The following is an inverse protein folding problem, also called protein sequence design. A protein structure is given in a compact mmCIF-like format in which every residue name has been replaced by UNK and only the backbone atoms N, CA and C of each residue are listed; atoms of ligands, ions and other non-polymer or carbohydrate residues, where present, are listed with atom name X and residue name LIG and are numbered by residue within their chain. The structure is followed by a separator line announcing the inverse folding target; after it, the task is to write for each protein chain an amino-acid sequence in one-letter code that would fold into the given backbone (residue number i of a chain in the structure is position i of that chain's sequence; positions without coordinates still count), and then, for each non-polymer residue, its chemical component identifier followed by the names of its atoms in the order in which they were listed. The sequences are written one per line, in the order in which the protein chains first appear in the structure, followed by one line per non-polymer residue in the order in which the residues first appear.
data_IF_947331432694
#
_entry.id   IF_947331432694
#
_cell.length_a   1.000
_cell.length_b   1.000
_cell.length_c   1.000
_cell.angle_alpha   90.00
_cell.angle_beta   90.00
_cell.angle_gamma   90.00
#
_symmetry.space_group_name_H-M   'P 1'
#
loop_
_entity.id
_entity.type
_entity.pdbx_description
1 polymer ?
#
# COMPACT_ATOMS: atom_id res chain seq x y z
N UNK A 1 59.41 7.62 21.37
CA UNK A 1 58.93 6.38 21.81
C UNK A 1 57.51 6.57 22.59
N UNK A 2 56.59 6.28 21.79
CA UNK A 2 55.54 6.53 22.37
C UNK A 2 54.68 4.70 23.19
N UNK A 3 54.50 4.94 23.83
CA UNK A 3 54.23 3.90 25.00
C UNK A 3 52.64 3.85 24.15
N UNK A 4 52.17 2.94 23.56
CA UNK A 4 50.86 2.58 23.79
C UNK A 4 49.84 1.99 24.69
N UNK A 5 49.32 2.37 25.40
CA UNK A 5 48.80 1.57 26.54
C UNK A 5 47.25 1.34 25.86
N UNK A 6 47.02 0.03 25.82
CA UNK A 6 45.57 -0.79 25.86
C UNK A 6 44.90 -0.39 27.00
N UNK A 7 43.45 0.22 27.07
CA UNK A 7 42.49 -0.07 27.69
C UNK A 7 42.14 -1.80 28.14
N UNK A 8 42.13 -1.80 29.61
CA UNK A 8 41.57 -2.87 29.75
C UNK A 8 39.95 -3.19 29.91
N UNK A 9 39.89 -4.63 29.43
CA UNK A 9 37.99 -5.02 29.21
C UNK A 9 37.96 -5.17 30.56
N UNK A 10 36.61 -4.42 31.10
CA UNK A 10 35.85 -4.86 32.08
C UNK A 10 35.94 -6.79 32.43
N UNK A 11 35.62 -6.86 33.74
CA UNK A 11 35.26 -8.02 33.86
C UNK A 11 34.14 -8.41 34.23
N UNK A 12 33.77 -10.05 33.82
CA UNK A 12 32.66 -10.50 33.76
C UNK A 12 32.46 -10.79 34.88
N UNK A 13 31.13 -9.86 35.99
CA UNK A 13 30.84 -10.51 37.08
C UNK A 13 29.88 -11.68 37.22
N UNK A 14 30.46 -12.54 37.64
CA UNK A 14 29.37 -13.66 37.57
C UNK A 14 28.49 -13.51 38.90
N UNK A 15 27.14 -13.35 38.65
CA UNK A 15 25.78 -13.15 39.41
C UNK A 15 25.47 -14.50 39.91
N UNK A 16 25.67 -15.41 41.03
CA UNK A 16 25.36 -16.37 41.47
C UNK A 16 23.63 -15.98 41.74
N UNK A 17 23.04 -16.00 41.26
CA UNK A 17 21.67 -16.46 42.04
C UNK A 17 21.78 -17.46 42.72
N UNK A 18 21.11 -17.80 44.38
CA UNK A 18 20.99 -18.60 44.97
C UNK A 18 19.60 -18.79 45.21
N UNK A 19 19.12 -20.18 44.41
CA UNK A 19 17.45 -20.16 44.52
C UNK A 19 17.29 -21.02 45.88
N UNK A 20 17.01 -20.28 46.66
CA UNK A 20 16.25 -21.00 47.76
C UNK A 20 15.32 -21.94 47.73
N UNK A 21 15.11 -23.43 47.54
CA UNK A 21 14.10 -23.92 47.32
C UNK A 21 13.27 -24.22 48.60
N UNK A 22 12.70 -23.54 48.85
CA UNK A 22 10.78 -23.31 49.53
C UNK A 22 10.03 -24.80 48.77
N UNK A 23 10.45 -25.82 49.80
CA UNK A 23 9.53 -27.27 49.75
C UNK A 23 7.94 -26.70 50.23
N UNK A 24 6.96 -26.74 49.69
CA UNK A 24 5.59 -26.64 49.47
C UNK A 24 5.28 -27.54 49.15
N UNK A 25 4.72 -29.15 50.35
CA UNK A 25 4.32 -29.91 50.08
C UNK A 25 2.78 -29.96 49.70
N UNK A 26 2.78 -29.14 48.60
CA UNK A 26 1.07 -29.54 48.14
C UNK A 26 0.52 -30.68 48.01
N UNK A 27 -0.60 -31.41 48.92
CA UNK A 27 -0.83 -32.68 48.42
C UNK A 27 -2.13 -32.52 47.08
N UNK A 28 -1.76 -33.27 46.62
CA UNK A 28 -2.10 -33.48 44.57
C UNK A 28 -3.28 -34.74 45.78
N UNK A 29 -4.53 -34.05 45.72
CA UNK A 29 -5.81 -34.50 45.67
C UNK A 29 -5.93 -34.67 43.89
N UNK A 30 -5.36 -36.51 43.77
CA UNK A 30 -5.97 -36.78 42.19
C UNK A 30 -7.44 -36.64 42.31
N UNK A 31 -8.12 -36.03 41.53
CA UNK A 31 -8.99 -35.63 40.84
C UNK A 31 -8.48 -36.39 39.65
N UNK A 32 -9.09 -37.44 39.30
CA UNK A 32 -8.91 -37.93 38.26
C UNK A 32 -9.76 -37.02 36.70
N UNK A 33 -9.24 -35.74 36.54
CA UNK A 33 -10.14 -35.00 35.90
C UNK A 33 -10.19 -36.14 34.38
N UNK A 34 -11.78 -36.68 34.33
CA UNK A 34 -12.20 -37.47 33.41
C UNK A 34 -12.11 -36.13 32.40
N UNK A 35 -10.61 -36.28 30.93
CA UNK A 35 -10.95 -35.75 30.04
C UNK A 35 -11.63 -36.26 28.87
N UNK A 36 -12.66 -36.23 28.85
CA UNK A 36 -13.25 -36.53 27.87
C UNK A 36 -12.61 -36.41 26.32
N UNK A 37 -12.63 -37.02 25.98
CA UNK A 37 -11.98 -37.58 24.26
C UNK A 37 -12.66 -36.21 23.90
N UNK A 38 -11.90 -35.09 23.42
CA UNK A 38 -12.34 -33.80 23.05
C UNK A 38 -13.08 -34.12 21.51
N UNK A 39 -14.85 -34.08 21.62
CA UNK A 39 -14.97 -34.46 20.68
C UNK A 39 -14.50 -33.79 19.45
N UNK A 40 -13.96 -34.41 18.18
CA UNK A 40 -13.70 -34.16 17.25
C UNK A 40 -14.73 -33.27 16.83
N UNK A 41 -14.49 -31.74 16.27
CA UNK A 41 -14.94 -30.56 15.47
C UNK A 41 -16.18 -31.33 14.94
N UNK A 42 -17.69 -30.54 14.86
CA UNK A 42 -18.22 -31.06 13.64
C UNK A 42 -18.06 -30.46 12.23
N UNK A 43 -18.53 -31.29 11.43
CA UNK A 43 -18.37 -30.83 10.07
C UNK A 43 -18.83 -29.05 10.13
N UNK A 44 -20.06 -28.95 10.52
CA UNK A 44 -20.39 -27.27 10.29
C UNK A 44 -19.66 -26.42 11.26
N UNK A 45 -19.03 -26.83 12.03
CA UNK A 45 -18.46 -26.11 13.41
C UNK A 45 -16.71 -25.79 12.07
N UNK A 46 -16.50 -26.90 11.72
CA UNK A 46 -15.16 -26.69 10.95
C UNK A 46 -15.54 -25.62 9.78
N UNK A 47 -16.54 -25.78 9.11
CA UNK A 47 -17.16 -24.87 8.04
C UNK A 47 -17.23 -24.07 8.79
N UNK A 48 -17.77 -23.56 9.16
CA UNK A 48 -17.75 -22.01 10.38
C UNK A 48 -16.70 -21.64 10.45
N UNK A 49 -15.47 -22.40 11.17
CA UNK A 49 -14.51 -21.86 11.44
C UNK A 49 -13.13 -21.22 10.48
N UNK A 50 -13.50 -22.42 9.26
CA UNK A 50 -12.69 -22.16 8.41
C UNK A 50 -13.25 -21.05 7.31
N UNK A 51 -14.44 -20.91 7.54
CA UNK A 51 -15.34 -19.35 6.12
C UNK A 51 -14.95 -18.06 7.26
N UNK A 52 -14.99 -17.91 8.90
CA UNK A 52 -14.31 -16.70 9.66
C UNK A 52 -12.82 -16.64 9.27
N UNK A 53 -11.84 -17.68 9.06
CA UNK A 53 -10.68 -17.72 9.25
C UNK A 53 -10.41 -17.03 7.55
N UNK A 54 -10.96 -17.47 6.44
CA UNK A 54 -10.75 -17.00 4.90
C UNK A 54 -11.49 -15.55 5.22
N UNK A 55 -12.68 -15.36 5.59
CA UNK A 55 -12.96 -13.84 6.19
C UNK A 55 -11.24 -12.98 6.67
N UNK A 56 -10.98 -13.64 7.69
CA UNK A 56 -10.01 -13.04 8.30
C UNK A 56 -8.78 -12.85 7.75
N UNK A 57 -8.61 -13.73 7.01
CA UNK A 57 -7.64 -13.89 5.55
C UNK A 57 -7.64 -12.51 4.57
N UNK A 58 -8.84 -12.74 4.06
CA UNK A 58 -9.48 -11.23 3.34
C UNK A 58 -9.16 -9.97 3.90
N UNK A 59 -10.07 -9.82 4.79
CA UNK A 59 -9.53 -8.71 5.26
C UNK A 59 -7.92 -8.28 5.82
N UNK A 60 -6.85 -9.20 6.35
CA UNK A 60 -5.93 -9.22 6.70
C UNK A 60 -5.20 -8.47 4.94
N UNK A 61 -5.45 -9.31 3.92
CA UNK A 61 -5.19 -9.27 2.44
C UNK A 61 -5.33 -7.72 2.04
N UNK A 62 -6.35 -7.42 2.52
CA UNK A 62 -6.35 -6.01 2.41
C UNK A 62 -5.85 -5.00 2.89
N UNK A 63 -5.52 -5.36 3.63
CA UNK A 63 -4.66 -3.97 4.76
C UNK A 63 -3.33 -4.16 3.97
N UNK A 64 -3.04 -5.77 3.67
CA UNK A 64 -1.52 -5.95 2.79
C UNK A 64 -1.51 -4.91 1.69
N UNK A 65 -2.68 -5.19 1.00
CA UNK A 65 -2.75 -4.44 -0.11
C UNK A 65 -2.58 -3.03 -0.54
N UNK A 66 -3.07 -2.28 0.68
CA UNK A 66 -3.05 -0.86 0.70
C UNK A 66 -1.88 -0.62 1.54
N UNK A 67 -1.08 -1.28 2.05
CA UNK A 67 0.52 -0.87 2.18
C UNK A 67 1.11 -1.37 1.07
N UNK A 68 0.90 -1.77 0.04
CA UNK A 68 1.92 -1.92 -0.93
C UNK A 68 1.64 -1.24 -1.81
N UNK A 69 0.14 -0.75 -1.94
CA UNK A 69 -0.08 0.49 -2.71
C UNK A 69 0.11 2.12 -2.26
N UNK A 70 0.43 2.14 -0.79
CA UNK A 70 1.46 3.14 -0.26
C UNK A 70 2.85 2.96 -0.39
N UNK A 71 3.17 1.85 -0.47
CA UNK A 71 5.03 1.36 -0.90
C UNK A 71 5.31 2.05 -2.23
N UNK A 72 4.46 1.52 -3.03
CA UNK A 72 4.65 1.95 -4.44
C UNK A 72 4.77 3.37 -4.43
N UNK A 73 3.49 3.85 -4.29
CA UNK A 73 3.43 5.43 -3.89
C UNK A 73 5.11 6.42 -3.29
N UNK A 74 5.39 5.44 -2.50
CA UNK A 74 6.82 6.19 -1.66
C UNK A 74 7.75 6.32 -2.01
N UNK A 75 7.72 4.98 -2.80
CA UNK A 75 8.96 4.52 -3.79
C UNK A 75 8.99 5.54 -5.15
N UNK A 76 7.47 5.81 -5.95
CA UNK A 76 7.87 6.85 -6.86
C UNK A 76 7.95 8.09 -6.42
N UNK A 77 7.84 8.61 -5.54
CA UNK A 77 7.54 10.05 -4.81
C UNK A 77 9.18 10.36 -4.14
N UNK A 78 9.56 9.23 -4.06
CA UNK A 78 11.22 9.07 -2.95
C UNK A 78 12.39 9.54 -4.36
N UNK A 79 11.84 8.53 -5.62
CA UNK A 79 12.65 8.72 -7.02
C UNK A 79 12.48 9.81 -7.58
N UNK A 80 11.15 10.84 -7.85
CA UNK A 80 11.11 12.17 -8.12
C UNK A 80 11.67 13.15 -7.26
N UNK A 81 11.57 12.58 -5.61
CA UNK A 81 12.77 14.11 -5.34
C UNK A 81 14.47 13.92 -5.39
N UNK A 82 14.67 12.52 -5.41
CA UNK A 82 15.60 12.27 -6.21
C UNK A 82 16.37 13.21 -7.31
N UNK A 83 15.83 12.62 -8.16
CA UNK A 83 15.73 13.51 -9.32
C UNK A 83 15.68 14.76 -9.48
N UNK A 84 15.01 15.16 -8.82
CA UNK A 84 14.75 16.95 -8.35
C UNK A 84 15.87 17.65 -8.04
N UNK A 85 16.39 16.68 -6.42
CA UNK A 85 17.71 16.80 -6.06
C UNK A 85 19.05 16.97 -6.71
N UNK A 86 19.29 15.79 -7.65
CA UNK A 86 20.22 16.39 -8.68
C UNK A 86 20.34 17.02 -9.57
N UNK A 87 19.28 17.51 -10.51
CA UNK A 87 19.23 18.59 -11.26
C UNK A 87 19.29 20.04 -10.19
N UNK A 88 19.01 19.77 -9.25
CA UNK A 88 19.11 21.29 -8.60
C UNK A 88 20.35 21.53 -7.82
N UNK A 89 21.48 20.47 -7.70
CA UNK A 89 23.13 20.01 -7.20
C UNK A 89 23.78 20.73 -8.93
N UNK A 90 23.09 20.04 -9.81
CA UNK A 90 23.77 20.84 -11.18
C UNK A 90 23.36 21.78 -11.49
N UNK A 91 22.33 22.95 -10.85
CA UNK A 91 22.09 24.38 -11.84
C UNK A 91 22.71 24.81 -10.36
N UNK A 92 23.14 24.30 -9.24
CA UNK A 92 23.74 24.81 -8.46
C UNK A 92 25.17 24.80 -8.42
N UNK A 93 25.61 24.30 -9.16
CA UNK A 93 27.35 23.97 -9.43
C UNK A 93 27.64 25.26 -10.79
N UNK A 94 26.48 24.63 -11.08
CA UNK A 94 26.18 26.21 -12.43
C UNK A 94 26.88 27.03 -12.26
N UNK A 95 25.78 27.70 -11.27
CA UNK A 95 25.96 29.15 -10.18
C UNK A 95 27.01 29.39 -10.09
N UNK A 96 27.41 28.50 -9.03
CA UNK A 96 29.46 28.67 -8.24
C UNK A 96 29.80 28.93 -9.33
N UNK A 97 30.27 27.95 -10.56
CA UNK A 97 31.17 28.05 -11.34
C UNK A 97 31.48 29.53 -11.84
N UNK A 98 29.89 30.25 -12.22
CA UNK A 98 29.75 31.43 -13.04
C UNK A 98 29.96 32.65 -12.28
N UNK A 99 30.00 32.42 -10.78
CA UNK A 99 30.72 33.30 -9.81
C UNK A 99 32.21 33.04 -9.65
N UNK A 100 32.21 31.97 -9.39
CA UNK A 100 34.05 31.42 -9.77
C UNK A 100 34.59 32.15 -10.57
N UNK A 101 34.17 31.90 -11.63
CA UNK A 101 34.57 32.44 -13.00
C UNK A 101 34.87 34.19 -12.78
N UNK A 102 33.62 34.70 -12.34
CA UNK A 102 34.16 36.38 -12.14
C UNK A 102 34.51 36.51 -11.49
N UNK A 103 34.90 36.04 -10.15
CA UNK A 103 36.02 36.41 -8.96
C UNK A 103 36.96 36.32 -9.59
N UNK A 104 37.50 34.50 -10.51
CA UNK A 104 38.37 34.65 -11.04
C UNK A 104 39.63 35.73 -11.77
N UNK A 105 38.46 36.48 -12.42
CA UNK A 105 38.68 37.45 -13.48
C UNK A 105 38.89 38.85 -12.79
N UNK A 106 38.34 39.15 -12.22
CA UNK A 106 38.50 40.31 -11.20
C UNK A 106 39.78 40.14 -9.70
N UNK A 107 40.55 38.98 -9.53
CA UNK A 107 41.47 38.57 -9.09
C UNK A 107 42.77 39.01 -10.03
N UNK A 108 42.81 38.33 -11.45
CA UNK A 108 43.68 38.68 -12.20
C UNK A 108 43.71 39.96 -13.04
N UNK A 109 42.64 41.02 -12.93
CA UNK A 109 42.63 42.22 -13.25
C UNK A 109 43.67 43.08 -12.03
N UNK A 110 43.95 42.75 -10.85
CA UNK A 110 44.89 43.35 -10.45
C UNK A 110 44.74 44.01 -8.94
N UNK A 111 43.91 43.27 -8.48
CA UNK A 111 42.95 44.02 -7.29
C UNK A 111 42.51 45.24 -6.66
N UNK A 112 43.08 46.31 -7.96
CA UNK A 112 42.86 47.81 -7.93
C UNK A 112 40.80 47.48 -8.15
N UNK A 113 40.62 47.98 -6.84
CA UNK A 113 39.08 48.26 -6.52
C UNK A 113 38.16 48.87 -7.97
N UNK A 114 37.23 48.42 -8.51
CA UNK A 114 36.92 49.23 -9.85
C UNK A 114 36.46 50.33 -9.97
N UNK A 115 36.35 51.04 -8.57
CA UNK A 115 35.55 52.31 -8.56
C UNK A 115 37.05 53.09 -8.52
N UNK A 116 38.15 52.24 -7.69
CA UNK A 116 39.37 53.25 -8.09
C UNK A 116 39.76 53.82 -9.46
N UNK A 117 39.70 52.48 -10.14
CA UNK A 117 40.05 52.15 -12.18
C UNK A 117 38.78 53.31 -12.52
N UNK A 118 37.92 53.71 -12.39
CA UNK A 118 36.79 54.57 -12.61
C UNK A 118 37.06 55.73 -12.16
N UNK A 119 37.18 56.17 -11.14
CA UNK A 119 37.65 57.81 -11.00
C UNK A 119 38.71 57.72 -11.37
N UNK A 120 39.90 57.11 -11.92
CA UNK A 120 41.13 57.07 -12.60
C UNK A 120 41.02 57.40 -14.36
N UNK A 121 39.88 57.29 -14.45
CA UNK A 121 39.76 57.19 -16.03
C UNK A 121 39.46 58.66 -16.75
N UNK A 122 40.49 59.32 -17.46
CA UNK A 122 40.41 60.37 -18.01
C UNK A 122 39.03 61.24 -18.95
N UNK A 123 37.92 60.19 -19.27
CA UNK A 123 36.79 61.23 -19.86
C UNK A 123 35.61 60.74 -19.69
N UNK A 124 35.20 61.95 -18.60
CA UNK A 124 34.04 62.04 -18.21
C UNK A 124 32.48 61.27 -19.02
N UNK A 125 32.87 61.18 -20.15
CA UNK A 125 31.64 60.36 -21.01
C UNK A 125 32.03 58.59 -20.88
N UNK A 126 32.96 58.47 -20.81
CA UNK A 126 33.64 57.01 -20.35
C UNK A 126 33.40 56.69 -18.70
N UNK A 127 33.39 57.89 -18.54
CA UNK A 127 33.34 57.21 -16.67
C UNK A 127 31.74 56.92 -16.21
N UNK A 128 30.67 57.55 -17.22
CA UNK A 128 29.26 57.31 -16.63
C UNK A 128 28.89 55.84 -17.27
N UNK A 129 29.42 55.38 -18.79
CA UNK A 129 29.34 54.41 -18.85
C UNK A 129 29.65 53.32 -18.11
N UNK A 130 30.90 52.93 -17.83
CA UNK A 130 31.83 52.37 -16.96
C UNK A 130 30.65 52.09 -15.65
N UNK A 131 30.75 53.44 -15.05
CA UNK A 131 29.76 53.47 -13.96
C UNK A 131 28.51 52.54 -14.14
N UNK A 132 28.17 52.62 -14.46
CA UNK A 132 26.92 52.33 -15.08
C UNK A 132 26.92 50.29 -15.70
N UNK A 133 27.78 50.25 -16.24
CA UNK A 133 28.19 49.16 -16.59
C UNK A 133 28.53 48.05 -14.85
N UNK A 134 29.49 48.62 -14.05
CA UNK A 134 29.98 48.39 -12.41
C UNK A 134 28.65 48.29 -11.82
N UNK A 135 27.74 48.73 -11.58
CA UNK A 135 26.18 48.70 -11.10
C UNK A 135 25.64 47.49 -11.60
N UNK A 136 25.63 47.55 -13.23
CA UNK A 136 25.04 46.28 -13.31
C UNK A 136 25.31 44.59 -12.99
N UNK A 137 26.81 44.72 -12.86
CA UNK A 137 27.76 43.41 -12.87
C UNK A 137 27.31 43.38 -11.15
N UNK A 138 27.73 44.20 -10.47
CA UNK A 138 27.64 44.29 -8.62
C UNK A 138 25.98 43.85 -8.77
N UNK A 139 24.99 43.92 -9.52
CA UNK A 139 23.28 43.65 -9.20
C UNK A 139 23.47 42.29 -9.46
N UNK A 140 23.80 41.81 -10.90
CA UNK A 140 24.01 40.90 -11.28
C UNK A 140 24.41 39.84 -10.07
N UNK A 141 25.78 40.04 -9.66
CA UNK A 141 26.78 39.17 -8.51
C UNK A 141 25.49 38.85 -7.45
N UNK A 142 25.09 40.11 -6.77
CA UNK A 142 24.13 40.07 -5.99
C UNK A 142 22.85 38.99 -5.86
N UNK A 143 22.42 39.31 -7.28
CA UNK A 143 20.86 38.26 -7.49
C UNK A 143 21.66 37.00 -7.58
N UNK A 144 22.66 36.70 -8.01
CA UNK A 144 23.20 35.41 -8.80
C UNK A 144 23.65 34.93 -7.23
N UNK A 145 24.66 36.00 -6.26
CA UNK A 145 24.35 34.86 -4.58
C UNK A 145 23.43 34.78 -3.88
N UNK A 146 22.13 35.51 -4.48
CA UNK A 146 20.69 35.21 -3.51
C UNK A 146 19.69 33.99 -4.38
N UNK A 147 20.11 33.41 -5.59
CA UNK A 147 19.95 32.20 -6.13
C UNK A 147 20.43 31.15 -5.59
N UNK A 148 21.65 31.20 -5.51
CA UNK A 148 22.52 29.96 -4.60
C UNK A 148 21.89 29.99 -3.60
N UNK A 149 21.69 31.06 -2.56
CA UNK A 149 21.04 30.78 -1.28
C UNK A 149 19.87 30.28 -1.29
N UNK A 150 18.83 30.61 -2.15
CA UNK A 150 17.55 29.93 -2.67
C UNK A 150 17.55 28.74 -2.94
N UNK A 151 18.80 28.11 -4.00
CA UNK A 151 18.17 27.05 -4.24
C UNK A 151 19.28 25.97 -3.12
N UNK A 152 20.37 26.04 -2.36
CA UNK A 152 20.65 25.65 -1.38
C UNK A 152 19.49 25.30 -0.25
N UNK A 153 19.03 26.61 0.13
CA UNK A 153 17.63 26.14 1.30
C UNK A 153 16.64 24.88 0.74
N UNK A 154 16.24 25.51 -0.95
CA UNK A 154 15.53 24.26 -1.50
C UNK A 154 16.21 22.56 -1.34
N UNK A 155 17.67 22.97 -1.58
CA UNK A 155 17.68 21.41 -1.78
C UNK A 155 17.68 21.04 -0.36
N UNK A 156 18.19 21.57 0.63
CA UNK A 156 18.11 21.24 2.18
C UNK A 156 16.33 20.86 2.45
N UNK A 157 15.39 21.47 2.50
CA UNK A 157 14.12 20.78 2.31
C UNK A 157 13.61 19.63 1.33
N UNK A 158 14.11 19.74 0.37
CA UNK A 158 14.03 18.05 -0.26
C UNK A 158 14.72 17.25 0.18
N UNK A 159 15.90 17.33 0.72
CA UNK A 159 16.85 15.86 1.55
C UNK A 159 16.33 15.80 2.20
N UNK A 160 15.31 16.96 3.29
CA UNK A 160 14.83 16.68 4.54
C UNK A 160 13.41 15.44 4.13
N UNK A 161 13.02 16.35 3.36
CA UNK A 161 11.54 15.45 3.23
C UNK A 161 11.68 13.76 2.44
N UNK A 162 12.73 14.02 1.25
CA UNK A 162 13.79 12.84 1.28
C UNK A 162 13.80 11.05 2.55
N UNK A 163 14.29 11.91 3.51
CA UNK A 163 14.89 11.37 4.73
C UNK A 163 12.91 10.46 5.60
N UNK A 164 12.40 11.67 5.58
CA UNK A 164 11.07 11.27 6.19
C UNK A 164 10.63 10.33 5.10
N UNK A 165 10.27 10.60 3.94
CA UNK A 165 9.71 9.76 3.32
C UNK A 165 10.55 8.17 3.47
N UNK A 166 11.55 8.21 3.01
CA UNK A 166 12.92 6.91 3.84
C UNK A 166 11.91 6.43 4.73
N UNK A 167 12.23 7.11 5.74
CA UNK A 167 11.71 6.04 7.11
C UNK A 167 10.54 5.98 6.93
N UNK A 168 9.05 6.50 6.73
CA UNK A 168 8.23 6.09 6.24
C UNK A 168 7.75 4.90 5.15
N UNK A 169 8.78 4.54 4.06
CA UNK A 169 8.76 3.37 3.60
C UNK A 169 9.33 2.30 4.49
N UNK A 170 10.48 2.62 5.51
CA UNK A 170 10.98 1.55 6.13
C UNK A 170 10.29 0.97 6.81
N UNK A 171 9.02 2.17 7.57
CA UNK A 171 7.52 1.06 8.68
C UNK A 171 6.72 0.82 7.69
N UNK A 172 6.78 1.29 6.55
CA UNK A 172 5.36 0.80 5.66
C UNK A 172 5.48 -0.72 4.99
N UNK A 173 7.34 -1.10 5.00
CA UNK A 173 7.91 -2.52 4.61
C UNK A 173 7.95 -3.47 6.14
N UNK A 174 7.90 -2.96 7.07
CA UNK A 174 7.89 -3.85 7.83
C UNK A 174 6.21 -4.02 8.69
N UNK A 175 5.48 -3.13 8.16
CA UNK A 175 3.85 -3.53 8.38
C UNK A 175 3.53 -4.63 7.37
N UNK A 176 4.11 -4.49 6.21
CA UNK A 176 3.90 -5.38 5.12
C UNK A 176 4.11 -6.92 5.42
N UNK A 177 5.70 -6.94 5.76
CA UNK A 177 6.14 -7.93 6.50
C UNK A 177 4.83 -8.98 7.62
N UNK A 178 4.69 -8.09 8.66
CA UNK A 178 3.70 -8.41 9.33
C UNK A 178 2.63 -9.06 8.83
N UNK A 179 1.85 -8.25 8.16
CA UNK A 179 0.44 -8.16 7.52
C UNK A 179 0.95 -9.57 6.45
N UNK A 180 1.78 -9.97 5.73
CA UNK A 180 1.75 -11.17 5.24
C UNK A 180 1.83 -12.25 6.17
N UNK A 181 2.49 -11.80 7.15
CA UNK A 181 2.71 -13.47 8.04
C UNK A 181 0.96 -13.70 8.73
N UNK A 182 0.76 -12.50 9.15
CA UNK A 182 -0.78 -12.86 8.93
C UNK A 182 -1.58 -13.47 8.92
N UNK A 183 -1.83 -13.05 7.22
CA UNK A 183 -2.14 -13.62 5.98
C UNK A 183 -2.20 -15.35 6.07
N UNK A 184 -0.79 -15.67 5.86
CA UNK A 184 -0.21 -16.77 5.87
C UNK A 184 -0.63 -17.73 7.19
N UNK A 185 -0.41 -17.20 8.17
CA UNK A 185 -0.71 -18.33 9.38
C UNK A 185 -2.38 -18.55 9.48
N UNK A 186 -3.29 -17.29 9.06
CA UNK A 186 -4.93 -17.67 8.86
C UNK A 186 -4.84 -18.74 7.82
N UNK A 187 -4.49 -18.89 6.23
CA UNK A 187 -4.51 -19.52 5.65
C UNK A 187 -3.89 -21.29 6.07
N UNK A 188 -2.89 -20.84 6.92
CA UNK A 188 -2.15 -22.04 7.10
C UNK A 188 -3.49 -22.84 8.47
N UNK A 189 -4.01 -21.97 9.05
CA UNK A 189 -5.00 -22.66 10.23
C UNK A 189 -6.11 -23.17 9.48
N UNK A 190 -6.63 -22.66 8.52
CA UNK A 190 -7.88 -22.93 7.95
C UNK A 190 -7.50 -23.79 6.60
N UNK A 191 -6.41 -24.17 6.61
CA UNK A 191 -5.86 -25.64 5.78
C UNK A 191 -5.39 -26.90 6.70
N UNK A 192 -5.36 -26.36 8.32
CA UNK A 192 -5.11 -27.49 8.93
C UNK A 192 -6.49 -28.08 9.47
N UNK A 193 -7.59 -26.99 9.42
CA UNK A 193 -9.05 -27.27 9.77
C UNK A 193 -9.31 -28.12 8.71
N UNK A 194 -9.58 -27.83 7.48
CA UNK A 194 -9.98 -28.35 6.37
C UNK A 194 -9.22 -30.35 6.41
N UNK A 195 -7.98 -30.44 6.89
CA UNK A 195 -7.10 -31.65 6.46
C UNK A 195 -7.68 -32.14 7.75
N UNK A 196 -8.63 -31.64 8.70
CA UNK A 196 -9.02 -32.38 9.79
C UNK A 196 -9.58 -32.98 9.68
N UNK A 197 -11.03 -33.14 8.24
CA UNK A 197 -11.81 -33.70 7.79
C UNK A 197 -11.68 -34.64 6.99
N UNK A 198 -12.61 -35.83 7.06
CA UNK A 198 -12.58 -36.83 5.99
C UNK A 198 -12.80 -36.86 4.88
N UNK A 199 -11.77 -37.92 3.92
CA UNK A 199 -12.16 -37.43 2.73
C UNK A 199 -14.13 -37.31 2.06
N UNK A 200 -14.59 -38.33 2.54
CA UNK A 200 -16.40 -37.66 2.80
C UNK A 200 -16.85 -36.56 2.80
N UNK A 201 -16.58 -35.73 4.19
CA UNK A 201 -16.82 -34.97 4.62
C UNK A 201 -16.54 -33.75 3.51
N UNK A 202 -15.48 -33.53 3.22
CA UNK A 202 -14.62 -32.68 2.41
C UNK A 202 -15.57 -33.03 1.03
N UNK A 203 -16.05 -33.78 0.05
CA UNK A 203 -16.51 -34.15 -1.16
C UNK A 203 -18.06 -33.30 -0.70
N UNK A 204 -18.51 -33.73 0.18
CA UNK A 204 -19.60 -33.17 0.95
C UNK A 204 -20.18 -31.82 1.44
N UNK A 205 -18.76 -30.88 1.32
CA UNK A 205 -18.80 -29.14 1.47
C UNK A 205 -18.27 -29.21 -0.15
N UNK A 206 -17.79 -29.69 -0.85
CA UNK A 206 -17.30 -28.96 -2.07
C UNK A 206 -18.58 -29.30 -3.24
N UNK A 207 -19.44 -30.28 -2.90
CA UNK A 207 -20.61 -30.82 -2.91
C UNK A 207 -21.99 -29.26 -2.80
N UNK A 208 -22.22 -29.43 -1.99
CA UNK A 208 -23.27 -28.21 -1.29
C UNK A 208 -22.32 -27.05 -1.87
N UNK A 209 -21.44 -26.37 -2.06
CA UNK A 209 -20.89 -25.40 -2.49
C UNK A 209 -20.96 -25.42 -3.76
N UNK A 210 -20.54 -26.35 -4.70
CA UNK A 210 -21.10 -26.25 -6.08
C UNK A 210 -22.57 -26.28 -6.42
N UNK A 211 -22.99 -26.82 -5.85
CA UNK A 211 -24.73 -26.97 -5.64
C UNK A 211 -25.15 -25.42 -5.26
N UNK A 212 -24.64 -24.79 -4.51
CA UNK A 212 -24.88 -23.40 -4.42
C UNK A 212 -24.19 -22.10 -5.57
N UNK A 213 -23.27 -23.16 -6.15
CA UNK A 213 -22.64 -22.02 -7.39
C UNK A 213 -23.25 -22.06 -8.37
N UNK A 214 -23.79 -23.18 -9.08
CA UNK A 214 -24.42 -24.13 -10.23
C UNK A 214 -25.71 -22.92 -10.34
N UNK A 215 -26.42 -22.93 -8.98
CA UNK A 215 -27.63 -22.85 -8.53
C UNK A 215 -27.70 -21.15 -8.76
N UNK A 216 -26.87 -20.54 -8.80
CA UNK A 216 -26.55 -18.87 -8.77
C UNK A 216 -25.64 -18.99 -10.82
N UNK A 217 -24.79 -20.21 -11.21
CA UNK A 217 -24.12 -20.11 -12.74
C UNK A 217 -24.96 -20.46 -13.78
N UNK A 218 -25.87 -22.01 -13.94
CA UNK A 218 -26.47 -22.14 -14.95
C UNK A 218 -27.57 -22.01 -15.02
N UNK A 219 -28.73 -21.14 -14.23
CA UNK A 219 -29.92 -20.11 -14.35
C UNK A 219 -29.60 -18.72 -13.41
N UNK A 220 -28.73 -18.09 -13.88
CA UNK A 220 -28.38 -16.93 -13.61
C UNK A 220 -29.56 -16.12 -14.60
N UNK A 221 -30.84 -16.11 -14.44
CA UNK A 221 -31.60 -14.93 -14.78
C UNK A 221 -31.41 -13.77 -13.98
N UNK A 222 -30.48 -12.96 -14.74
CA UNK A 222 -29.64 -11.63 -14.28
C UNK A 222 -31.01 -10.81 -14.51
N UNK A 223 -32.21 -10.76 -14.31
CA UNK A 223 -33.61 -9.98 -14.50
C UNK A 223 -33.41 -9.44 -15.96
N UNK A 224 -34.63 -8.10 -15.99
CA UNK A 224 -34.23 -7.45 -16.70
C UNK A 224 -33.92 -5.86 -16.32
N UNK A 225 -33.20 -5.93 -15.24
CA UNK A 225 -32.47 -4.64 -14.60
C UNK A 225 -31.69 -3.88 -15.72
N UNK A 226 -31.97 -2.71 -15.64
CA UNK A 226 -31.39 -1.89 -16.44
C UNK A 226 -29.35 -1.15 -15.60
N UNK A 227 -28.64 -1.79 -16.52
CA UNK A 227 -27.20 -1.29 -15.61
C UNK A 227 -27.40 0.24 -15.19
N UNK A 228 -26.69 0.51 -14.08
CA UNK A 228 -26.20 1.30 -13.21
C UNK A 228 -25.80 3.12 -14.11
N UNK A 229 -24.81 2.22 -15.32
CA UNK A 229 -24.12 3.39 -16.16
C UNK A 229 -23.60 2.44 -17.32
N UNK A 230 -23.34 2.93 -18.04
CA UNK A 230 -22.01 1.66 -19.45
C UNK A 230 -21.06 2.02 -19.09
N UNK A 231 -20.26 1.91 -18.29
CA UNK A 231 -19.20 1.92 -17.40
C UNK A 231 -19.56 0.47 -16.80
N UNK A 232 -20.35 0.81 -15.57
CA UNK A 232 -21.13 -0.42 -14.86
C UNK A 232 -21.40 -1.88 -15.45
N UNK A 233 -22.27 -1.63 -16.82
CA UNK A 233 -22.15 -2.91 -17.86
C UNK A 233 -21.31 -3.11 -18.21
N UNK A 234 -20.10 -2.38 -18.26
CA UNK A 234 -18.85 -2.99 -19.28
C UNK A 234 -17.83 -3.41 -18.51
N UNK A 235 -18.07 -3.32 -16.72
CA UNK A 235 -17.12 -3.63 -15.89
C UNK A 235 -17.75 -4.83 -15.61
N UNK A 236 -19.25 -5.17 -15.29
CA UNK A 236 -20.11 -6.29 -15.12
C UNK A 236 -19.41 -7.43 -16.49
N UNK A 237 -19.83 -7.05 -17.73
CA UNK A 237 -19.19 -7.82 -18.55
C UNK A 237 -18.12 -8.46 -18.67
N UNK A 238 -16.76 -7.54 -18.17
CA UNK A 238 -15.31 -8.00 -18.12
C UNK A 238 -15.17 -9.06 -17.12
N UNK A 239 -16.30 -8.62 -15.86
CA UNK A 239 -15.59 -9.86 -14.73
C UNK A 239 -16.42 -11.21 -15.11
N UNK A 240 -17.67 -10.97 -15.55
CA UNK A 240 -18.03 -12.35 -16.40
C UNK A 240 -16.98 -13.07 -17.33
N UNK A 241 -16.34 -12.58 -18.11
CA UNK A 241 -14.86 -13.09 -18.79
C UNK A 241 -14.38 -13.94 -18.03
N UNK A 242 -14.34 -13.44 -16.65
CA UNK A 242 -13.12 -14.15 -15.33
C UNK A 242 -13.86 -15.18 -14.80
N UNK A 243 -15.01 -15.45 -15.14
CA UNK A 243 -15.47 -16.99 -14.35
C UNK A 243 -14.39 -18.12 -14.63
N UNK A 244 -14.66 -18.82 -13.41
CA UNK A 244 -13.70 -19.89 -13.14
C UNK A 244 -11.87 -19.57 -12.95
N UNK A 245 -11.36 -18.48 -12.90
CA UNK A 245 -10.56 -18.32 -12.56
C UNK A 245 -9.91 -18.33 -10.99
N UNK A 246 -8.84 -18.66 -10.65
CA UNK A 246 -8.85 -18.93 -9.07
C UNK A 246 -8.91 -17.78 -8.20
N UNK A 247 -9.37 -17.16 -7.30
CA UNK A 247 -9.10 -16.89 -6.09
C UNK A 247 -7.91 -16.73 -5.59
N UNK A 248 -6.99 -15.70 -5.28
CA UNK A 248 -5.24 -15.21 -5.06
C UNK A 248 -5.32 -14.40 -4.30
N UNK A 249 -5.07 -14.31 -3.03
CA UNK A 249 -4.94 -12.96 -2.16
C UNK A 249 -4.12 -12.34 -2.47
N UNK A 250 -4.42 -11.02 -3.03
CA UNK A 250 -3.66 -9.66 -3.39
C UNK A 250 -3.57 -10.31 -5.44
N UNK A 251 -4.44 -11.19 -5.94
CA UNK A 251 -4.63 -11.12 -7.17
C UNK A 251 -5.35 -9.93 -7.62
N UNK A 252 -4.64 -9.20 -9.12
CA UNK A 252 -5.50 -7.78 -9.74
C UNK A 252 -5.78 -8.64 -11.49
N UNK A 253 -5.36 -9.69 -11.30
CA UNK A 253 -6.21 -10.13 -12.72
C UNK A 253 -4.31 -10.32 -13.77
N UNK A 254 -4.70 -10.68 -14.70
CA UNK A 254 -5.97 -10.91 -15.52
C UNK A 254 -5.49 -13.15 -15.20
N UNK A 255 -4.82 -13.69 -14.26
CA UNK A 255 -4.50 -14.98 -14.22
C UNK A 255 -5.50 -15.27 -13.07
N UNK A 256 -5.86 -14.60 -12.31
CA UNK A 256 -6.25 -14.65 -10.96
C UNK A 256 -6.54 -13.16 -10.17
N UNK A 257 -7.39 -14.00 -9.28
CA UNK A 257 -8.33 -12.45 -8.48
C UNK A 257 -8.17 -12.64 -7.41
N UNK A 258 -8.16 -11.30 -5.94
CA UNK A 258 -8.81 -11.37 -5.04
C UNK A 258 -10.08 -10.63 -5.23
N UNK A 259 -10.87 -10.52 -4.26
CA UNK A 259 -12.48 -9.82 -4.52
C UNK A 259 -12.12 -8.74 -5.06
N UNK A 260 -11.40 -7.67 -4.31
CA UNK A 260 -11.62 -5.99 -4.78
C UNK A 260 -10.45 -5.89 -6.03
N UNK A 261 -9.77 -7.03 -6.23
CA UNK A 261 -8.67 -6.96 -7.41
C UNK A 261 -9.96 -7.50 -8.66
N UNK A 262 -10.91 -7.86 -8.79
CA UNK A 262 -11.34 -8.46 -9.49
C UNK A 262 -12.54 -7.51 -10.14
N UNK A 263 -12.62 -6.78 -9.13
CA UNK A 263 -13.90 -5.25 -9.06
C UNK A 263 -12.79 -4.40 -9.70
N UNK A 264 -11.44 -3.80 -9.61
CA UNK A 264 -10.44 -2.82 -9.42
C UNK A 264 -10.24 -3.37 -11.37
N UNK A 265 -9.94 -4.68 -11.79
CA UNK A 265 -9.72 -5.27 -12.86
C UNK A 265 -10.81 -4.77 -14.31
N UNK A 266 -12.26 -5.40 -13.25
CA UNK A 266 -13.49 -5.03 -14.46
C UNK A 266 -13.63 -3.81 -14.65
N UNK A 267 -13.47 -2.52 -14.08
CA UNK A 267 -13.52 -1.22 -13.78
C UNK A 267 -13.13 -0.99 -14.96
N UNK A 268 -11.39 -1.41 -14.40
CA UNK A 268 -10.09 -0.20 -15.54
C UNK A 268 -10.32 -1.04 -16.76
N UNK A 269 -11.04 -2.16 -17.34
CA UNK A 269 -11.33 -3.23 -18.73
C UNK A 269 -12.52 -1.75 -19.02
N UNK A 270 -13.62 -1.66 -18.03
CA UNK A 270 -14.27 -0.19 -18.74
C UNK A 270 -13.76 1.11 -18.96
N UNK A 271 -12.49 1.68 -18.51
CA UNK A 271 -12.08 3.11 -18.69
C UNK A 271 -12.03 3.57 -17.36
N UNK A 272 -12.60 3.03 -16.12
CA UNK A 272 -12.91 3.48 -15.26
C UNK A 272 -11.79 3.15 -13.89
N UNK A 273 -10.91 4.21 -13.26
CA UNK A 273 -9.74 3.74 -12.58
C UNK A 273 -10.35 3.78 -11.13
N UNK A 274 -10.65 2.59 -10.60
CA UNK A 274 -10.96 2.44 -8.99
C UNK A 274 -9.64 2.01 -8.11
N UNK A 275 -9.95 2.49 -6.91
CA UNK A 275 -9.13 2.44 -6.01
C UNK A 275 -8.69 0.51 -5.61
N UNK A 276 -7.66 0.21 -4.82
CA UNK A 276 -7.29 -0.97 -5.17
C UNK A 276 -7.97 -1.94 -3.47
N UNK A 277 -7.99 -1.18 -2.96
CA UNK A 277 -8.74 -1.96 -1.70
C UNK A 277 -10.73 -1.91 -1.31
N UNK A 278 -10.64 -2.82 -0.95
CA UNK A 278 -12.45 -2.51 -0.12
C UNK A 278 -12.68 -1.86 0.95
N UNK A 279 -11.61 -1.40 1.30
CA UNK A 279 -11.27 -0.12 2.63
C UNK A 279 -11.42 1.45 1.72
N UNK A 280 -11.07 1.53 0.33
CA UNK A 280 -10.89 2.69 -0.12
C UNK A 280 -12.10 2.25 -1.47
N UNK A 281 -12.29 1.44 -2.32
CA UNK A 281 -12.95 1.71 -2.76
C UNK A 281 -14.71 1.47 -2.75
N UNK A 282 -14.71 1.74 -1.43
CA UNK A 282 -16.03 2.76 -0.71
C UNK A 282 -16.43 3.42 -1.05
N UNK A 283 -15.18 4.79 -1.45
CA UNK A 283 -14.98 5.90 -1.77
C UNK A 283 -15.13 6.32 -2.89
N UNK A 284 -15.15 5.49 -4.19
CA UNK A 284 -15.23 5.55 -5.00
C UNK A 284 -16.34 5.56 -6.40
N UNK A 285 -17.25 5.79 -5.38
CA UNK A 285 -18.56 6.29 -6.12
C UNK A 285 -19.65 6.98 -4.53
N UNK A 286 -21.19 6.78 -5.43
CA UNK A 286 -22.33 7.24 -4.04
C UNK A 286 -22.27 5.99 -3.61
N UNK A 287 -22.41 6.14 -1.83
CA UNK A 287 -22.91 4.78 -1.44
C UNK A 287 -24.80 4.61 -1.54
N UNK A 288 -25.32 3.94 -1.51
CA UNK A 288 -26.55 3.32 -1.87
C UNK A 288 -27.21 2.22 -1.14
N UNK A 289 -28.38 1.81 -0.99
CA UNK A 289 -29.31 0.86 -0.18
C UNK A 289 -29.45 -0.05 -1.15
N UNK A 290 -29.74 -1.39 -0.92
CA UNK A 290 -29.98 -2.83 -1.46
C UNK A 290 -30.83 -2.33 -2.23
N UNK A 291 -32.08 -1.64 -1.96
CA UNK A 291 -33.00 -1.41 -2.74
C UNK A 291 -32.89 -0.77 -4.29
N UNK A 292 -31.70 0.05 -4.48
CA UNK A 292 -31.41 1.19 -5.04
C UNK A 292 -30.33 0.01 -5.74
N UNK A 293 -29.62 -1.01 -6.02
CA UNK A 293 -29.00 -1.76 -6.66
C UNK A 293 -28.64 -1.81 -7.57
N UNK A 294 -28.33 -1.79 -8.60
CA UNK A 294 -28.49 -2.05 -10.20
C UNK A 294 -26.87 -2.51 -10.75
N UNK A 295 -27.34 -3.51 -11.85
CA UNK A 295 -26.34 -4.25 -12.38
C UNK A 295 -25.16 -3.25 -12.47
N UNK A 296 -23.96 -3.79 -12.04
CA UNK A 296 -22.44 -3.15 -12.01
C UNK A 296 -22.28 -2.45 -10.98
N UNK A 297 -23.56 -2.23 -10.07
CA UNK A 297 -22.91 -1.62 -8.32
C UNK A 297 -21.92 -2.49 -7.96
N UNK A 298 -21.16 -1.57 -6.91
CA UNK A 298 -19.89 -2.21 -6.28
C UNK A 298 -21.04 -2.79 -4.70
N UNK A 299 -20.61 -4.07 -4.39
CA UNK A 299 -21.51 -4.23 -3.13
C UNK A 299 -20.65 -4.70 -2.29
N UNK A 300 -20.64 -4.28 -0.98
CA UNK A 300 -19.67 -4.72 0.30
C UNK A 300 -20.79 -5.55 1.61
N UNK A 301 -19.68 -6.60 1.80
CA UNK A 301 -20.41 -7.21 2.88
C UNK A 301 -19.14 -7.26 3.81
N UNK A 302 -19.86 -8.19 4.89
CA UNK A 302 -18.94 -8.45 6.37
C UNK A 302 -18.11 -7.02 6.73
N UNK A 303 -18.66 -5.95 7.00
CA UNK A 303 -17.90 -5.10 7.14
C UNK A 303 -16.58 -4.62 6.40
N UNK A 304 -16.71 -4.33 5.37
CA UNK A 304 -16.11 -4.14 4.29
C UNK A 304 -15.10 -5.23 4.36
N UNK A 305 -15.27 -6.44 4.78
CA UNK A 305 -14.39 -7.65 4.50
C UNK A 305 -14.42 -8.19 2.99
N UNK A 306 -15.71 -7.91 2.07
CA UNK A 306 -15.60 -8.51 1.23
C UNK A 306 -16.57 -7.36 -0.03
N UNK A 307 -16.28 -7.43 -1.57
CA UNK A 307 -16.59 -6.54 -2.26
C UNK A 307 -16.99 -7.60 -3.43
N UNK A 308 -18.19 -7.49 -4.21
CA UNK A 308 -18.15 -8.00 -5.43
C UNK A 308 -19.14 -6.82 -6.43
N UNK A 309 -19.13 -7.30 -7.76
CA UNK A 309 -20.34 -6.76 -8.51
C UNK A 309 -21.80 -6.98 -8.46
N UNK A 310 -22.85 -6.18 -8.33
CA UNK A 310 -23.85 -6.70 -8.07
C UNK A 310 -24.57 -7.08 -9.79
N UNK A 311 -25.10 -8.37 -10.26
CA UNK A 311 -25.33 -8.80 -12.07
C UNK A 311 -26.59 -8.52 -11.91
N UNK A 312 -27.61 -8.25 -10.94
CA UNK A 312 -29.21 -8.31 -11.27
C UNK A 312 -30.12 -9.45 -10.39
N UNK A 313 -30.99 -9.30 -9.97
CA UNK A 313 -31.67 -10.45 -9.23
C UNK A 313 -31.07 -10.72 -8.13
N UNK A 314 -30.65 -10.20 -6.99
CA UNK A 314 -29.64 -10.88 -5.65
C UNK A 314 -28.60 -11.43 -6.25
N UNK A 315 -27.95 -11.23 -7.04
CA UNK A 315 -26.36 -12.09 -7.32
C UNK A 315 -25.84 -11.39 -7.97
N UNK A 316 -24.40 -11.17 -7.23
CA UNK A 316 -23.24 -11.33 -7.50
C UNK A 316 -22.36 -12.02 -8.06
N UNK A 317 -21.09 -11.13 -8.96
CA UNK A 317 -19.99 -12.14 -9.43
C UNK A 317 -18.82 -11.60 -8.50
N UNK A 318 -18.31 -12.62 -8.00
CA UNK A 318 -17.11 -12.23 -6.91
C UNK A 318 -16.06 -12.92 -7.07
N UNK A 319 -15.11 -12.98 -6.56
CA UNK A 319 -14.22 -13.63 -6.22
C UNK A 319 -13.98 -13.69 -4.77
N UNK A 320 -14.23 -15.62 -4.05
CA UNK A 320 -15.05 -15.57 -2.63
C UNK A 320 -14.05 -15.76 -2.07
N UNK A 321 -12.88 -16.52 -1.69
CA UNK A 321 -11.32 -17.14 -1.17
C UNK A 321 -10.74 -17.60 -1.34
N UNK A 322 -10.06 -18.20 -0.82
CA UNK A 322 -8.69 -19.35 -1.15
C UNK A 322 -9.25 -20.25 -1.57
N UNK A 323 -8.87 -20.93 -2.51
CA UNK A 323 -9.20 -22.61 -2.73
C UNK A 323 -10.81 -22.39 -3.83
N UNK A 324 -11.17 -21.40 -3.98
CA UNK A 324 -12.45 -21.36 -4.66
C UNK A 324 -12.18 -20.47 -6.28
N UNK A 325 -13.28 -20.05 -7.03
CA UNK A 325 -12.87 -19.57 -8.47
C UNK A 325 -14.05 -18.31 -8.36
N UNK A 326 -13.59 -17.27 -9.37
CA UNK A 326 -14.55 -16.24 -9.52
C UNK A 326 -15.86 -16.98 -9.90
N UNK A 327 -16.90 -16.68 -9.85
CA UNK A 327 -18.14 -16.87 -9.75
C UNK A 327 -19.19 -16.60 -9.68
N UNK A 328 -20.53 -16.38 -9.66
CA UNK A 328 -21.56 -15.72 -9.78
C UNK A 328 -21.95 -16.79 -8.27
N UNK A 329 -22.66 -15.72 -7.42
CA UNK A 329 -23.26 -16.15 -6.29
C UNK A 329 -24.51 -15.06 -5.47
N UNK A 330 -25.72 -15.98 -4.57
CA UNK A 330 -26.76 -14.78 -4.18
C UNK A 330 -25.88 -14.23 -2.78
N UNK A 331 -26.66 -13.01 -2.72
CA UNK A 331 -26.05 -11.53 -1.83
C UNK A 331 -26.43 -12.62 -0.24
N UNK A 332 -27.26 -13.33 -0.92
CA UNK A 332 -27.83 -13.91 1.14
C UNK A 332 -26.96 -15.22 1.52
N UNK A 333 -26.01 -15.50 0.68
CA UNK A 333 -24.77 -16.72 1.07
C UNK A 333 -23.55 -16.33 1.33
N UNK A 334 -23.47 -15.15 0.36
CA UNK A 334 -22.06 -14.36 0.74
C UNK A 334 -21.85 -13.95 2.08
N UNK A 335 -22.95 -12.94 2.83
CA UNK A 335 -22.65 -12.85 4.35
C UNK A 335 -23.81 -11.25 4.44
N UNK A 336 -23.47 -10.39 5.66
CA UNK A 336 -24.24 -9.84 6.15
C UNK A 336 -23.89 -8.37 4.82
N UNK A 337 -25.10 -8.01 3.67
CA UNK A 337 -24.93 -6.72 3.19
C UNK A 337 -24.40 -5.74 3.78
N UNK A 338 -23.86 -4.50 3.75
CA UNK A 338 -23.73 -3.62 4.19
C UNK A 338 -24.29 -2.18 3.65
N UNK A 339 -23.86 -2.18 2.21
CA UNK A 339 -24.28 -0.82 1.50
C UNK A 339 -23.77 -1.27 -0.06
N UNK A 340 -24.60 -0.57 -0.91
CA UNK A 340 -23.71 -0.74 -2.69
C UNK A 340 -22.82 0.44 -2.52
N UNK A 341 -22.22 0.35 -3.67
CA UNK A 341 -21.55 1.90 -4.08
C UNK A 341 -21.84 2.24 -5.72
N UNK A 342 -22.26 3.07 -5.92
CA UNK A 342 -22.31 3.03 -7.44
C UNK A 342 -21.33 4.17 -8.15
N UNK A 343 -20.36 3.34 -8.64
CA UNK A 343 -19.37 3.97 -9.37
C UNK A 343 -19.89 5.05 -10.37
N UNK A 344 -19.07 6.48 -10.17
CA UNK A 344 -19.10 7.55 -11.00
C UNK A 344 -17.85 7.77 -11.72
N UNK A 345 -18.65 7.98 -13.60
CA UNK A 345 -16.84 7.99 -14.20
C UNK A 345 -16.90 9.42 -14.56
#
# INVERSE_FOLDING_TARGET
VASHRRPKQPSRARVTVLTTAAAAAVAISSQAANAAPSEKPSKDEVKAKVHKLYEDAGRATDKLNGAEEKQEKLEKEISAIQDNVAKGQEELNELREGIGLAASAQYRSGGIDSSIQLFLSADPDDYLDKAATLDQLTSQQVDALKKIQDKQRALAQQRQEATEKLEDLADTRETLAKKKKEVQNKLAAANRLLNSLTAAEKASLDEQETRASRDAGDRVDLGKEAPASSWGAAALAAADTQLGKPYVSGGSGPNSYDCSGLTQWAYAQAGVSITRTTYTQQNDGTKIGRDQLMPGDLVFFNNLGHVGLYAGNNTVIHAPYPGKVVRYESMDTIGSFQFGVRVVG
#
